data_IF_206037351900
#
_entry.id   IF_206037351900
#
_cell.length_a   1.000
_cell.length_b   1.000
_cell.length_c   1.000
_cell.angle_alpha   90.00
_cell.angle_beta   90.00
_cell.angle_gamma   90.00
#
_symmetry.space_group_name_H-M   'P 1'
#
loop_
_entity.id
_entity.type
_entity.pdbx_description
1 polymer ?
#
# COMPACT_ATOMS: atom_id res chain seq x y z
N UNK A 1 3.95 -0.35 -15.47
CA UNK A 1 3.71 -1.08 -14.28
C UNK A 1 2.25 -0.86 -13.78
N UNK A 2 1.72 -1.64 -12.95
CA UNK A 2 0.30 -1.49 -12.47
C UNK A 2 -0.34 -0.44 -10.83
N UNK A 3 0.13 0.64 -10.89
CA UNK A 3 -0.53 0.73 -9.37
C UNK A 3 -2.30 0.64 -8.96
N UNK A 4 -2.70 0.16 -8.08
CA UNK A 4 -3.91 -0.42 -7.44
C UNK A 4 -4.44 0.25 -6.78
N UNK A 5 -5.40 0.79 -6.55
CA UNK A 5 -5.64 2.28 -5.83
C UNK A 5 -4.92 3.53 -5.96
N UNK A 6 -4.80 3.76 -7.10
CA UNK A 6 -3.73 5.05 -7.76
C UNK A 6 -4.41 5.91 -6.74
N UNK A 7 -5.28 6.23 -6.33
CA UNK A 7 -5.38 7.85 -5.83
C UNK A 7 -6.01 8.92 -7.03
N UNK A 8 -5.13 10.25 -6.91
CA UNK A 8 -5.20 11.23 -7.84
C UNK A 8 -4.05 10.72 -8.86
N UNK A 9 -3.65 9.63 -9.01
CA UNK A 9 -2.27 9.38 -9.73
C UNK A 9 -0.88 9.82 -9.59
N UNK A 10 -0.86 10.56 -8.56
CA UNK A 10 0.37 11.53 -8.05
C UNK A 10 1.90 10.47 -8.09
N UNK A 11 1.66 9.53 -7.55
CA UNK A 11 2.66 8.11 -7.66
C UNK A 11 2.54 7.96 -8.80
N UNK A 12 1.88 7.64 -9.67
CA UNK A 12 2.29 7.00 -11.40
C UNK A 12 2.79 8.32 -12.42
N UNK A 13 2.47 9.52 -11.58
CA UNK A 13 2.85 10.79 -12.74
C UNK A 13 4.59 11.04 -12.03
N UNK A 14 4.71 10.68 -10.68
CA UNK A 14 6.43 10.94 -10.29
C UNK A 14 7.08 10.04 -10.79
N UNK A 15 6.68 8.41 -10.97
CA UNK A 15 7.25 7.37 -11.49
C UNK A 15 7.09 7.43 -12.97
N UNK A 16 6.33 7.45 -13.82
CA UNK A 16 6.55 8.16 -14.97
C UNK A 16 7.39 8.79 -15.22
N UNK A 17 7.75 10.02 -14.72
CA UNK A 17 8.63 11.31 -14.91
C UNK A 17 9.81 10.95 -14.39
N UNK A 18 10.47 9.92 -13.48
CA UNK A 18 11.10 9.70 -12.75
C UNK A 18 11.98 8.31 -13.95
N UNK A 19 10.86 7.81 -14.31
CA UNK A 19 11.41 6.16 -15.28
C UNK A 19 11.05 6.22 -16.67
N UNK A 20 10.31 6.79 -17.04
CA UNK A 20 9.79 6.61 -18.15
C UNK A 20 9.27 5.33 -18.64
N UNK A 21 8.21 5.60 -17.36
CA UNK A 21 7.35 3.69 -16.92
C UNK A 21 6.43 3.89 -17.80
N UNK A 22 5.58 2.91 -18.45
CA UNK A 22 4.34 3.01 -18.84
C UNK A 22 3.28 2.24 -17.74
N UNK A 23 2.71 3.21 -17.25
CA UNK A 23 2.37 3.05 -15.64
C UNK A 23 0.54 3.43 -15.73
N UNK A 24 -0.19 2.25 -15.51
CA UNK A 24 -1.98 2.10 -15.73
C UNK A 24 -1.52 2.09 -14.07
N UNK A 25 -3.25 2.91 -13.80
CA UNK A 25 -3.89 2.80 -12.18
C UNK A 25 -4.83 2.20 -12.28
N UNK A 26 -5.40 1.40 -11.66
CA UNK A 26 -6.94 1.42 -10.94
C UNK A 26 -7.45 1.90 -9.80
N UNK A 27 -8.49 2.34 -9.94
CA UNK A 27 -9.00 3.13 -9.10
C UNK A 27 -10.65 3.05 -8.95
N UNK A 28 -10.86 3.09 -7.45
CA UNK A 28 -12.40 2.78 -7.12
C UNK A 28 -13.27 3.59 -7.05
N UNK A 29 -12.42 5.01 -6.74
CA UNK A 29 -13.29 6.53 -6.62
C UNK A 29 -13.31 6.91 -8.28
N UNK A 30 -14.80 7.10 -9.02
CA UNK A 30 -14.46 8.09 -10.35
C UNK A 30 -14.34 9.15 -9.88
N UNK A 31 -14.49 10.04 -8.80
CA UNK A 31 -14.29 11.18 -9.20
C UNK A 31 -12.66 11.27 -9.05
N UNK A 32 -11.64 10.42 -8.79
CA UNK A 32 -10.07 10.46 -8.42
C UNK A 32 -9.78 9.97 -9.91
N UNK A 33 -10.56 9.00 -10.76
CA UNK A 33 -10.46 8.53 -11.58
C UNK A 33 -10.23 9.63 -12.84
N UNK A 34 -11.51 10.49 -12.88
CA UNK A 34 -11.33 11.74 -14.12
C UNK A 34 -10.08 12.72 -13.27
N UNK A 35 -9.69 12.84 -12.50
CA UNK A 35 -8.46 13.66 -12.22
C UNK A 35 -7.55 13.00 -12.59
N UNK A 36 -7.27 11.67 -12.79
CA UNK A 36 -6.29 11.42 -13.27
C UNK A 36 -6.14 11.19 -14.72
N UNK A 37 -7.95 11.30 -15.73
CA UNK A 37 -7.36 10.66 -17.06
C UNK A 37 -7.23 12.60 -17.40
N UNK A 38 -7.71 13.87 -16.67
CA UNK A 38 -7.69 15.11 -16.85
C UNK A 38 -6.26 15.58 -17.09
N UNK A 39 -5.41 14.02 -16.04
CA UNK A 39 -3.91 14.83 -16.05
C UNK A 39 -3.15 13.90 -17.38
N UNK A 40 -3.71 13.30 -17.76
CA UNK A 40 -3.51 12.47 -19.34
C UNK A 40 -2.56 10.95 -18.94
N UNK A 41 -3.34 10.83 -17.54
CA UNK A 41 -3.14 9.16 -16.82
C UNK A 41 -3.67 7.94 -17.21
N UNK A 42 -3.14 6.89 -17.51
CA UNK A 42 -3.86 5.77 -18.10
C UNK A 42 -4.53 5.05 -16.83
N UNK A 43 -6.03 5.08 -16.35
CA UNK A 43 -6.42 4.98 -15.31
C UNK A 43 -7.83 4.46 -15.65
N UNK A 44 -8.26 3.02 -15.26
CA UNK A 44 -9.65 2.52 -15.20
C UNK A 44 -10.52 2.58 -14.06
N UNK A 45 -11.61 2.67 -13.96
CA UNK A 45 -12.32 2.53 -12.45
C UNK A 45 -12.68 0.91 -12.59
N UNK A 46 -12.16 0.63 -10.91
CA UNK A 46 -12.24 -0.43 -11.13
C UNK A 46 -11.93 -0.68 -9.26
N UNK A 47 -12.97 -1.96 -8.96
CA UNK A 47 -12.99 -1.99 -7.64
C UNK A 47 -11.63 -3.69 -7.22
N UNK A 48 -10.41 -3.58 -6.95
CA UNK A 48 -9.65 -4.09 -6.77
C UNK A 48 -9.43 -5.60 -6.16
N UNK A 49 -10.92 -5.89 -5.22
CA UNK A 49 -10.88 -7.36 -4.90
C UNK A 49 -11.70 -7.48 -5.64
N UNK A 50 -12.50 -7.60 -6.62
CA UNK A 50 -12.99 -8.08 -7.81
C UNK A 50 -12.12 -8.22 -9.10
N UNK A 51 -12.15 -6.79 -9.74
CA UNK A 51 -11.34 -6.77 -10.87
C UNK A 51 -9.92 -6.92 -11.31
N UNK A 52 -9.09 -7.49 -10.31
CA UNK A 52 -7.87 -7.69 -10.76
C UNK A 52 -8.07 -9.06 -11.31
N UNK A 53 -8.81 -10.18 -10.73
CA UNK A 53 -8.86 -11.39 -11.07
C UNK A 53 -9.04 -11.18 -13.00
N UNK A 54 -9.46 -10.44 -13.27
CA UNK A 54 -9.38 -10.09 -14.83
C UNK A 54 -8.31 -9.89 -15.96
N UNK A 55 -7.18 -9.14 -14.93
CA UNK A 55 -5.70 -9.53 -15.68
C UNK A 55 -4.83 -10.73 -15.65
N UNK A 56 -4.32 -10.35 -16.93
CA UNK A 56 -3.59 -12.15 -16.84
C UNK A 56 -2.82 -12.08 -16.29
N UNK A 57 -1.80 -13.18 -15.79
CA UNK A 57 -1.08 -13.70 -14.97
C UNK A 57 0.88 -12.65 -15.67
N UNK A 58 1.42 -12.23 -14.62
CA UNK A 58 2.43 -11.64 -15.00
C UNK A 58 2.34 -10.92 -16.26
N UNK A 59 0.98 -10.21 -16.09
CA UNK A 59 0.76 -9.26 -17.24
C UNK A 59 1.71 -7.42 -17.16
N UNK A 60 2.20 -7.33 -15.63
CA UNK A 60 3.09 -6.24 -15.50
C UNK A 60 4.44 -6.59 -14.86
N UNK A 61 5.71 -5.73 -15.52
CA UNK A 61 6.73 -6.29 -14.63
C UNK A 61 6.42 -5.53 -12.80
N UNK A 62 5.76 -4.76 -12.92
CA UNK A 62 5.59 -4.22 -11.15
C UNK A 62 4.02 -4.16 -11.19
N UNK A 63 3.59 -5.20 -9.74
CA UNK A 63 2.24 -4.53 -9.30
C UNK A 63 2.46 -3.84 -8.24
N UNK A 64 2.04 -2.27 -8.06
CA UNK A 64 2.08 -1.56 -7.18
C UNK A 64 0.99 -1.08 -5.91
N UNK A 65 0.95 -1.90 -4.56
CA UNK A 65 -0.20 -1.16 -3.60
C UNK A 65 0.05 -0.01 -2.40
N UNK A 66 -0.18 1.56 -2.50
CA UNK A 66 0.31 1.91 -1.74
C UNK A 66 -0.53 2.59 -1.10
N UNK A 67 -0.69 2.01 0.21
CA UNK A 67 -1.30 2.90 1.27
C UNK A 67 -2.97 2.64 0.82
N UNK A 68 -3.34 0.81 0.35
CA UNK A 68 -4.49 0.37 0.09
C UNK A 68 -4.54 -0.75 0.44
N UNK A 69 -3.86 -1.48 1.03
CA UNK A 69 -3.87 -2.68 1.70
C UNK A 69 -4.68 -2.36 2.84
N UNK A 70 -4.33 -1.37 4.08
CA UNK A 70 -5.40 -1.64 4.82
C UNK A 70 -6.85 -1.09 4.88
N UNK A 71 -7.20 -0.99 3.70
CA UNK A 71 -8.47 -0.35 3.22
C UNK A 71 -9.23 -1.22 2.72
N UNK A 72 -8.87 -2.43 1.69
CA UNK A 72 -9.14 -3.42 0.96
C UNK A 72 -9.88 -4.36 2.03
N UNK A 73 -10.85 -4.83 1.87
CA UNK A 73 -11.97 -6.02 2.42
C UNK A 73 -11.30 -7.36 2.46
N UNK A 74 -10.46 -8.03 1.46
CA UNK A 74 -9.55 -9.02 1.98
C UNK A 74 -8.30 -8.39 1.72
N UNK A 75 -6.96 -8.32 2.13
CA UNK A 75 -5.80 -7.97 2.00
C UNK A 75 -5.02 -8.94 2.01
N UNK A 76 -5.23 -10.17 2.01
CA UNK A 76 -4.70 -11.57 1.71
C UNK A 76 -5.02 -11.68 0.37
N UNK A 77 -6.21 -11.61 -0.34
CA UNK A 77 -6.97 -12.14 -1.48
C UNK A 77 -5.85 -10.88 -2.44
N UNK A 78 -5.62 -9.41 -2.20
CA UNK A 78 -5.42 -8.82 -3.05
C UNK A 78 -4.10 -8.76 -3.08
N UNK A 79 -3.28 -9.59 -1.94
CA UNK A 79 -1.96 -10.14 -2.33
C UNK A 79 -1.54 -11.08 -2.94
N UNK A 80 -2.69 -12.15 -3.41
CA UNK A 80 -2.25 -12.65 -4.05
C UNK A 80 -2.69 -12.37 -5.21
N UNK A 81 -3.61 -11.59 -5.48
CA UNK A 81 -3.68 -11.04 -7.33
C UNK A 81 -2.53 -10.32 -7.56
N UNK A 82 -1.70 -9.66 -6.52
CA UNK A 82 -0.58 -8.54 -6.92
C UNK A 82 0.45 -9.14 -7.67
N UNK A 83 0.85 -10.76 -6.39
CA UNK A 83 1.55 -11.64 -6.80
C UNK A 83 1.55 -12.45 -8.20
N UNK A 84 0.23 -12.54 -8.56
CA UNK A 84 0.28 -13.21 -9.79
C UNK A 84 -0.02 -12.08 -11.08
N UNK A 85 -0.55 -10.50 -10.63
CA UNK A 85 -0.43 -9.95 -12.03
C UNK A 85 0.94 -9.31 -12.29
N UNK A 86 1.77 -8.80 -10.82
CA UNK A 86 2.94 -8.42 -11.48
C UNK A 86 3.97 -9.77 -11.22
N UNK A 87 4.98 -9.68 -11.79
CA UNK A 87 6.49 -10.17 -11.86
C UNK A 87 7.20 -9.96 -10.57
N UNK A 88 6.96 -8.48 -9.87
CA UNK A 88 7.10 -7.86 -8.75
C UNK A 88 6.31 -7.41 -8.13
N UNK A 89 6.29 -7.10 -7.18
CA UNK A 89 5.16 -6.28 -6.23
C UNK A 89 5.65 -5.29 -5.25
N UNK A 90 5.07 -4.11 -5.31
CA UNK A 90 5.30 -3.20 -4.30
C UNK A 90 4.33 -2.73 -2.90
N UNK A 91 4.15 -3.30 -2.20
CA UNK A 91 3.09 -2.79 -0.63
C UNK A 91 3.54 -1.69 0.31
N UNK A 92 2.89 -0.87 -0.01
CA UNK A 92 3.26 0.44 1.33
C UNK A 92 2.06 0.45 2.30
N UNK A 93 2.22 0.41 3.58
CA UNK A 93 1.28 0.72 4.65
C UNK A 93 1.62 1.57 5.90
N UNK A 94 1.22 2.29 6.33
CA UNK A 94 1.15 2.82 7.72
C UNK A 94 1.31 1.52 8.52
N UNK A 95 2.63 2.19 9.47
CA UNK A 95 2.74 0.67 10.99
C UNK A 95 1.43 1.01 11.92
N UNK A 96 0.39 0.31 12.44
CA UNK A 96 -0.30 0.43 13.34
C UNK A 96 0.65 0.16 14.88
N UNK A 97 1.88 -0.60 15.00
CA UNK A 97 2.72 -0.84 15.82
C UNK A 97 3.66 0.44 16.18
N UNK A 98 3.72 1.75 15.94
CA UNK A 98 4.92 2.85 15.64
C UNK A 98 4.64 2.96 16.96
N UNK A 99 5.15 3.24 18.47
CA UNK A 99 5.59 3.72 19.77
C UNK A 99 4.47 4.63 20.39
N UNK A 100 4.53 5.92 19.12
CA UNK A 100 3.68 6.87 19.33
C UNK A 100 1.72 5.94 19.81
N UNK A 101 1.86 5.38 18.77
CA UNK A 101 0.37 4.80 18.53
C UNK A 101 0.00 4.06 19.91
N UNK A 102 0.98 2.90 20.70
CA UNK A 102 1.12 2.13 21.64
C UNK A 102 0.87 2.84 22.52
N UNK A 103 2.16 4.06 23.00
CA UNK A 103 1.82 4.54 23.96
C UNK A 103 0.46 5.59 24.29
N UNK A 104 0.07 5.85 23.32
CA UNK A 104 -1.50 7.03 22.81
C UNK A 104 -2.61 5.57 23.71
N UNK A 105 -2.40 4.17 22.88
CA UNK A 105 -3.04 3.25 23.53
C UNK A 105 -3.19 3.13 24.99
N UNK A 106 -2.05 2.66 25.04
CA UNK A 106 -1.66 2.44 26.50
C UNK A 106 -1.96 3.05 27.86
N UNK A 107 -1.57 4.70 27.53
CA UNK A 107 -1.66 5.65 28.64
C UNK A 107 -3.04 6.50 28.79
N UNK A 108 -3.33 6.39 27.57
CA UNK A 108 -4.60 7.74 27.18
C UNK A 108 -5.97 6.68 26.61
N UNK A 109 -6.10 5.46 26.66
CA UNK A 109 -6.98 4.60 26.21
C UNK A 109 -7.90 5.21 24.56
N UNK A 110 -7.34 6.06 23.97
CA UNK A 110 -7.23 6.63 23.22
C UNK A 110 -6.49 6.27 21.61
N UNK A 111 -7.51 6.13 20.21
CA UNK A 111 -6.93 6.06 19.13
C UNK A 111 -6.04 7.65 18.85
N UNK A 112 -4.82 7.33 18.53
CA UNK A 112 -4.28 8.53 18.29
C UNK A 112 -4.46 9.18 16.85
N UNK A 113 -4.36 10.54 16.50
CA UNK A 113 -4.34 11.46 15.53
C UNK A 113 -2.94 11.74 15.52
N UNK A 114 -2.07 10.62 14.22
CA UNK A 114 -0.70 11.23 13.84
C UNK A 114 -0.52 11.33 12.24
N UNK A 115 0.54 11.64 12.34
CA UNK A 115 0.90 11.92 10.88
C UNK A 115 0.52 10.86 10.39
N UNK A 116 1.08 9.34 10.45
CA UNK A 116 0.89 8.59 9.72
C UNK A 116 -0.93 7.88 9.79
N UNK A 117 -1.25 8.33 10.61
CA UNK A 117 -3.04 8.24 10.73
C UNK A 117 -3.57 9.63 11.09
N UNK A 118 -3.49 10.38 10.03
CA UNK A 118 -3.71 11.72 10.24
C UNK A 118 -5.83 12.25 10.55
N UNK A 119 -6.43 11.02 10.42
CA UNK A 119 -7.51 11.24 10.31
C UNK A 119 -8.38 10.71 11.81
N UNK A 120 -9.73 11.08 12.56
CA UNK A 120 -10.06 10.50 13.30
C UNK A 120 -10.38 9.25 13.36
N UNK A 121 -10.79 8.56 14.21
CA UNK A 121 -11.29 6.82 13.91
C UNK A 121 -12.35 6.71 13.51
N UNK A 122 -13.15 7.66 13.24
CA UNK A 122 -14.86 7.43 12.73
C UNK A 122 -14.57 8.12 11.26
N UNK A 123 -13.34 8.34 10.75
CA UNK A 123 -13.61 9.61 9.96
C UNK A 123 -12.23 8.54 8.45
N UNK A 124 -11.68 7.45 9.36
CA UNK A 124 -10.71 6.57 8.53
C UNK A 124 -11.20 5.78 7.46
N UNK A 125 -10.95 5.73 6.40
CA UNK A 125 -11.19 4.28 5.79
C UNK A 125 -9.84 3.11 6.23
N UNK A 126 -9.19 3.31 6.97
CA UNK A 126 -8.79 2.12 7.48
C UNK A 126 -9.26 1.10 8.30
N UNK A 127 -9.80 0.10 7.40
CA UNK A 127 -10.43 -1.23 7.92
C UNK A 127 -9.61 -2.15 8.89
N UNK A 128 -7.82 -1.92 8.17
CA UNK A 128 -7.39 -3.03 8.86
C UNK A 128 -5.91 -2.55 9.81
N UNK A 129 -5.64 -2.51 10.71
CA UNK A 129 -4.48 -2.02 11.70
C UNK A 129 -3.58 -2.96 11.23
N UNK A 130 -2.78 -2.79 10.15
CA UNK A 130 -1.47 -3.38 9.83
C UNK A 130 -0.48 -3.07 10.65
N UNK A 131 0.52 -4.19 10.89
CA UNK A 131 1.87 -4.00 11.48
C UNK A 131 2.82 -4.85 11.07
N UNK A 132 4.10 -3.72 10.95
CA UNK A 132 5.59 -4.57 9.93
C UNK A 132 5.47 -6.15 10.14
N UNK A 133 5.35 -6.27 11.30
CA UNK A 133 4.97 -7.87 11.59
C UNK A 133 4.02 -8.66 11.31
N UNK A 134 2.37 -8.24 11.32
CA UNK A 134 1.42 -8.50 10.97
C UNK A 134 1.76 -9.16 9.42
N UNK A 135 2.44 -8.00 8.57
CA UNK A 135 2.43 -8.21 7.01
C UNK A 135 3.74 -9.40 7.03
N UNK A 136 4.93 -9.43 7.32
CA UNK A 136 6.08 -10.21 7.66
C UNK A 136 5.03 -11.54 7.67
N UNK A 137 4.14 -12.00 8.14
CA UNK A 137 3.53 -13.18 8.46
C UNK A 137 2.85 -13.27 7.49
N UNK A 138 1.85 -12.30 6.83
CA UNK A 138 1.34 -12.67 5.76
C UNK A 138 1.58 -13.11 4.49
N UNK A 139 3.31 -12.10 4.35
CA UNK A 139 3.73 -12.43 3.33
C UNK A 139 4.15 -13.98 2.86
N UNK A 140 5.04 -13.99 4.54
CA UNK A 140 5.23 -15.66 4.71
C UNK A 140 4.07 -16.68 4.55
N UNK A 141 2.85 -16.84 5.05
CA UNK A 141 1.77 -17.70 4.46
C UNK A 141 1.10 -17.24 3.36
N UNK A 142 1.24 -16.60 2.67
CA UNK A 142 1.26 -16.40 1.34
C UNK A 142 2.09 -16.92 0.08
N UNK A 143 3.38 -17.55 0.77
CA UNK A 143 4.17 -18.15 -0.07
C UNK A 143 5.41 -16.75 -0.49
N UNK A 144 5.17 -15.59 -0.49
CA UNK A 144 5.51 -14.50 -1.09
C UNK A 144 7.23 -14.65 -0.19
N UNK A 145 8.18 -14.56 -1.34
CA UNK A 145 9.63 -13.85 -0.88
C UNK A 145 9.74 -12.50 -0.91
N UNK A 146 10.14 -12.03 0.15
CA UNK A 146 10.44 -10.57 0.68
C UNK A 146 11.77 -10.19 0.46
N UNK A 147 12.01 -9.80 -0.90
CA UNK A 147 13.38 -8.96 -1.69
C UNK A 147 13.92 -7.80 -0.97
N UNK A 148 12.99 -7.08 -0.73
CA UNK A 148 13.66 -5.70 0.09
C UNK A 148 12.39 -5.18 0.96
N UNK A 149 12.89 -4.21 2.03
CA UNK A 149 12.06 -3.58 3.15
C UNK A 149 12.60 -2.37 2.86
N UNK A 150 11.92 -1.67 3.09
CA UNK A 150 12.26 -0.43 2.90
C UNK A 150 11.28 0.53 4.89
N UNK A 151 11.76 1.04 5.45
CA UNK A 151 11.09 1.58 6.56
C UNK A 151 11.30 3.28 6.88
N UNK A 152 10.39 4.14 7.28
CA UNK A 152 10.62 5.39 7.52
C UNK A 152 10.10 5.99 8.76
N UNK A 153 10.39 6.94 9.73
CA UNK A 153 9.92 7.50 10.45
C UNK A 153 10.74 9.16 10.57
N UNK A 154 9.72 10.27 10.58
CA UNK A 154 9.58 11.37 10.01
C UNK A 154 10.25 11.62 9.11
N UNK A 155 10.12 11.24 7.95
CA UNK A 155 10.41 10.92 6.29
C UNK A 155 11.71 10.30 6.20
N UNK A 156 12.38 9.81 7.22
CA UNK A 156 13.52 9.64 7.01
C UNK A 156 13.77 8.18 7.16
N UNK A 157 14.41 7.37 5.94
CA UNK A 157 15.03 5.73 6.20
C UNK A 157 15.26 5.29 7.36
N UNK A 158 14.82 3.97 8.05
CA UNK A 158 15.60 4.35 9.09
C UNK A 158 15.90 2.27 8.99
N UNK A 159 16.99 1.23 9.96
CA UNK A 159 17.20 0.54 9.79
C UNK A 159 15.75 -0.82 10.42
N UNK A 160 15.94 -1.50 9.66
CA UNK A 160 15.11 -2.72 10.06
C UNK A 160 14.99 -3.28 11.51
N UNK A 161 15.90 -3.62 12.23
CA UNK A 161 15.89 -3.81 13.91
C UNK A 161 14.62 -2.47 14.33
N UNK A 162 14.26 -2.90 14.82
CA UNK A 162 13.32 -2.24 15.44
C UNK A 162 12.05 -1.54 15.09
N UNK A 163 12.47 -1.71 13.45
CA UNK A 163 11.12 -1.10 12.65
C UNK A 163 9.83 -1.42 12.88
N UNK A 164 9.47 -2.40 13.74
CA UNK A 164 8.23 -2.50 14.42
C UNK A 164 7.63 -1.54 15.15
N UNK A 165 9.02 -1.26 15.93
CA UNK A 165 8.49 -0.14 16.77
C UNK A 165 8.69 1.22 16.57
N UNK A 166 9.93 1.42 15.23
CA UNK A 166 9.87 3.39 15.23
C UNK A 166 9.43 3.51 13.87
N UNK A 167 9.26 2.51 12.41
CA UNK A 167 8.61 3.12 11.61
C UNK A 167 7.31 3.83 11.74
N UNK A 168 6.96 4.24 11.17
CA UNK A 168 5.27 4.99 10.45
C UNK A 168 5.08 4.60 9.62
N UNK A 169 5.93 3.83 8.40
CA UNK A 169 5.96 3.52 7.23
C UNK A 169 6.61 2.60 6.98
N UNK A 170 6.04 2.15 5.69
CA UNK A 170 6.77 0.91 5.75
C UNK A 170 6.35 0.46 4.29
N UNK A 171 7.27 -0.04 3.34
CA UNK A 171 7.25 -0.60 1.60
C UNK A 171 7.97 -1.59 1.72
N UNK A 172 7.87 -2.40 0.99
CA UNK A 172 8.13 -4.16 0.85
C UNK A 172 8.07 -3.79 -0.69
N UNK A 173 9.33 -4.65 -0.99
CA UNK A 173 9.33 -5.27 -2.52
C UNK A 173 9.15 -6.88 -2.18
N UNK A 174 8.02 -7.44 -3.38
CA UNK A 174 7.79 -8.86 -3.04
C UNK A 174 7.82 -9.83 -4.21
N UNK A 175 8.48 -11.32 -4.34
CA UNK A 175 8.00 -11.74 -5.69
C UNK A 175 7.68 -13.20 -4.69
N UNK A 176 7.27 -13.97 -5.82
CA UNK A 176 6.82 -15.51 -6.25
C UNK A 176 7.12 -16.00 -7.60
#
# INVERSE_FOLDING_TARGET
MLDIGCGDGALMAELEAASGCDARGMELDGVLVERCVSRGLSVVQGDANLDLANYPDKAFDYAILSQTLQTATRPDLILDELLRVGRRAFVSFPNFAHWRTRAALMFGGRMPVTRALPVSWYETQNIHHVTVEDFRDLARMKGAAIERAWFFADEIEIGAPAANWRAEFAVFELSR
#
